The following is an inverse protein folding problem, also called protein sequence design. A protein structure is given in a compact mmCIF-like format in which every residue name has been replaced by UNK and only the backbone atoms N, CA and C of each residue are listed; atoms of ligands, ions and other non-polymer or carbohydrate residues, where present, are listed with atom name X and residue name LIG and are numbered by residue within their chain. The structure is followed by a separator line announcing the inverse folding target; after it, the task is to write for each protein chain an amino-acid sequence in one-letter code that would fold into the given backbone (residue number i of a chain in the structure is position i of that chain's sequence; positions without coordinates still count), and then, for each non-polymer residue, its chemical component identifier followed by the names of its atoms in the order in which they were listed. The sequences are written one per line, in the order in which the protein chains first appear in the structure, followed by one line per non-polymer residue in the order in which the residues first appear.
data_IF_256514530447
#
_entry.id   IF_256514530447
#
_cell.length_a   1.000
_cell.length_b   1.000
_cell.length_c   1.000
_cell.angle_alpha   90.00
_cell.angle_beta   90.00
_cell.angle_gamma   90.00
#
_symmetry.space_group_name_H-M   'P 1'
#
loop_
_entity.id
_entity.type
_entity.pdbx_description
1 polymer ?
#
# COMPACT_ATOMS: atom_id res chain seq x y z
N UNK A 1 -17.44 -2.15 -9.35
CA UNK A 1 -17.45 -0.86 -9.65
C UNK A 1 -18.08 -0.94 -11.21
N UNK A 2 -18.90 0.35 -10.72
CA UNK A 2 -20.54 0.29 -11.70
C UNK A 2 -19.74 1.13 -12.73
N UNK A 3 -20.02 0.68 -13.95
CA UNK A 3 -19.91 1.52 -15.34
C UNK A 3 -20.23 2.42 -15.88
N UNK A 4 -20.98 3.19 -15.04
CA UNK A 4 -21.35 4.27 -15.16
C UNK A 4 -20.36 5.32 -14.63
N UNK A 5 -19.70 5.03 -13.59
CA UNK A 5 -18.95 5.50 -12.50
C UNK A 5 -17.17 5.79 -13.79
N UNK A 6 -17.35 4.80 -14.65
CA UNK A 6 -15.58 4.45 -15.14
C UNK A 6 -16.29 5.56 -16.21
N UNK A 7 -16.89 5.77 -16.91
CA UNK A 7 -17.52 6.78 -17.99
C UNK A 7 -17.88 7.86 -17.49
N UNK A 8 -18.41 8.64 -16.38
CA UNK A 8 -18.24 9.18 -15.67
C UNK A 8 -16.69 9.97 -15.51
N UNK A 9 -15.65 9.13 -15.22
CA UNK A 9 -14.36 9.63 -14.41
C UNK A 9 -13.65 10.19 -16.00
N UNK A 10 -13.74 9.02 -17.17
CA UNK A 10 -13.48 9.44 -18.19
C UNK A 10 -13.64 10.85 -18.57
N UNK A 11 -14.87 11.40 -19.16
CA UNK A 11 -15.29 12.03 -19.42
C UNK A 11 -14.77 13.29 -18.72
N UNK A 12 -15.32 13.45 -17.46
CA UNK A 12 -14.46 14.53 -16.90
C UNK A 12 -13.06 14.82 -17.24
N UNK A 13 -12.01 13.66 -16.70
CA UNK A 13 -10.49 13.67 -17.00
C UNK A 13 -10.52 14.54 -18.64
N UNK A 14 -11.14 13.94 -19.60
CA UNK A 14 -11.08 14.42 -21.13
C UNK A 14 -11.45 15.76 -21.20
N UNK A 15 -12.52 16.19 -20.55
CA UNK A 15 -13.14 17.72 -20.48
C UNK A 15 -12.01 18.59 -19.72
N UNK A 16 -11.32 18.05 -18.73
CA UNK A 16 -10.74 19.22 -17.72
C UNK A 16 -9.61 19.16 -18.80
N UNK A 17 -8.61 17.71 -19.27
CA UNK A 17 -7.66 17.97 -19.99
C UNK A 17 -7.56 19.24 -21.11
N UNK A 18 -8.95 19.20 -21.47
CA UNK A 18 -9.30 20.10 -23.15
C UNK A 18 -8.88 21.43 -22.03
N UNK A 19 -9.72 21.35 -21.01
CA UNK A 19 -9.45 23.01 -20.59
C UNK A 19 -8.29 23.77 -20.30
N UNK A 20 -7.39 22.68 -19.85
CA UNK A 20 -6.12 22.84 -19.03
C UNK A 20 -5.55 23.13 -20.19
N UNK A 21 -5.22 22.34 -21.13
CA UNK A 21 -4.37 23.14 -22.43
C UNK A 21 -4.89 23.96 -23.27
N UNK A 22 -6.10 24.49 -23.33
CA UNK A 22 -6.56 25.68 -23.91
C UNK A 22 -5.98 26.79 -22.56
N UNK A 23 -6.28 26.89 -21.62
CA UNK A 23 -5.55 27.66 -20.48
C UNK A 23 -4.45 28.17 -20.69
N UNK A 24 -3.42 26.61 -21.03
CA UNK A 24 -1.63 26.91 -21.25
C UNK A 24 -1.79 27.59 -22.70
N UNK A 25 -1.89 27.40 -23.80
CA UNK A 25 -2.45 28.14 -25.14
C UNK A 25 -2.48 29.47 -24.86
N UNK A 26 -2.93 29.61 -24.11
CA UNK A 26 -4.05 31.40 -23.82
C UNK A 26 -2.92 32.02 -23.03
N UNK A 27 -2.49 31.51 -21.91
CA UNK A 27 -0.93 32.03 -21.21
C UNK A 27 0.20 32.24 -22.25
N UNK A 28 0.05 31.56 -22.88
CA UNK A 28 1.59 31.16 -23.82
C UNK A 28 1.37 32.59 -25.16
N UNK A 29 0.22 32.29 -25.77
CA UNK A 29 -0.09 33.87 -26.39
C UNK A 29 0.18 34.94 -25.37
N UNK A 30 -0.72 35.28 -24.36
CA UNK A 30 -0.33 36.45 -23.21
C UNK A 30 1.30 36.75 -23.04
N UNK A 31 1.80 35.70 -22.92
CA UNK A 31 3.27 35.89 -22.38
C UNK A 31 3.88 36.35 -23.52
N UNK A 32 3.76 35.94 -24.85
CA UNK A 32 4.22 36.83 -26.43
C UNK A 32 3.88 38.51 -26.32
N UNK A 33 2.45 38.54 -26.08
CA UNK A 33 2.10 39.75 -26.01
C UNK A 33 2.85 40.94 -24.68
N UNK A 34 3.03 40.14 -24.10
CA UNK A 34 3.62 41.12 -23.02
C UNK A 34 5.11 41.31 -23.00
N UNK A 35 5.68 40.65 -23.71
CA UNK A 35 7.03 40.21 -24.18
C UNK A 35 7.13 41.29 -25.09
N UNK A 36 6.16 41.56 -26.10
CA UNK A 36 6.45 42.62 -27.14
C UNK A 36 6.64 43.94 -27.23
N UNK A 37 5.84 43.88 -25.52
CA UNK A 37 5.88 45.63 -25.12
C UNK A 37 6.69 45.71 -24.01
N UNK A 38 7.83 45.15 -24.04
CA UNK A 38 8.72 45.05 -22.67
C UNK A 38 8.58 44.39 -21.64
N UNK A 39 7.14 43.94 -21.16
CA UNK A 39 6.56 43.53 -20.01
C UNK A 39 6.99 42.30 -19.49
N UNK A 40 7.85 41.46 -20.18
CA UNK A 40 8.55 39.99 -20.21
C UNK A 40 7.68 38.81 -20.21
N UNK A 41 7.77 37.74 -19.99
CA UNK A 41 7.29 36.88 -20.09
C UNK A 41 6.31 36.11 -18.78
N UNK A 42 5.27 35.03 -19.18
CA UNK A 42 4.28 34.40 -18.12
C UNK A 42 5.49 34.29 -16.32
N UNK A 43 6.61 33.76 -16.94
CA UNK A 43 7.39 33.26 -16.23
C UNK A 43 8.05 34.38 -15.08
N UNK A 44 7.98 35.74 -15.54
CA UNK A 44 8.49 37.09 -14.46
C UNK A 44 7.32 37.13 -14.25
N UNK A 45 6.70 37.23 -14.33
CA UNK A 45 5.23 38.41 -13.77
C UNK A 45 4.47 37.52 -12.66
N UNK A 46 4.22 36.08 -13.01
CA UNK A 46 3.45 35.21 -12.38
C UNK A 46 3.78 34.34 -11.49
N UNK A 47 5.28 34.47 -10.95
CA UNK A 47 5.90 33.60 -10.52
C UNK A 47 6.33 34.39 -9.41
N UNK A 48 6.43 33.43 -8.10
CA UNK A 48 6.76 34.43 -6.63
C UNK A 48 7.91 33.96 -6.78
N UNK A 49 9.21 35.47 -6.04
CA UNK A 49 10.56 34.86 -6.60
C UNK A 49 11.33 34.06 -5.75
N UNK A 50 10.46 33.96 -4.49
CA UNK A 50 10.75 32.64 -3.24
C UNK A 50 10.60 30.94 -3.57
N UNK A 51 9.22 30.99 -4.27
CA UNK A 51 8.85 30.22 -4.76
C UNK A 51 9.52 29.20 -6.12
N UNK A 52 10.55 28.55 -6.33
CA UNK A 52 11.22 27.82 -7.50
C UNK A 52 10.71 26.58 -7.65
N UNK A 53 9.88 26.30 -7.18
CA UNK A 53 8.90 24.77 -7.63
C UNK A 53 8.71 25.15 -8.91
N UNK A 54 9.07 24.32 -9.69
CA UNK A 54 8.84 24.16 -11.44
C UNK A 54 7.23 24.08 -11.39
N UNK A 55 6.77 25.14 -12.44
CA UNK A 55 5.05 25.09 -12.78
C UNK A 55 4.83 24.90 -13.53
N UNK A 56 4.36 23.67 -13.85
CA UNK A 56 4.06 23.27 -15.64
C UNK A 56 3.32 24.01 -16.64
N UNK A 57 2.81 24.87 -15.61
CA UNK A 57 1.60 25.73 -16.65
C UNK A 57 2.54 26.99 -17.39
N UNK A 58 3.72 27.19 -16.65
CA UNK A 58 4.85 27.88 -17.13
C UNK A 58 5.69 26.99 -18.60
N UNK A 59 5.63 26.29 -18.50
CA UNK A 59 6.17 25.03 -19.84
C UNK A 59 5.65 25.36 -21.05
N UNK A 60 5.86 24.86 -21.91
CA UNK A 60 5.80 24.42 -23.34
C UNK A 60 4.83 23.70 -23.51
N UNK A 61 3.62 24.24 -23.80
CA UNK A 61 1.96 23.16 -23.76
C UNK A 61 2.04 21.86 -24.49
N UNK A 62 3.14 21.31 -25.53
CA UNK A 62 3.40 19.69 -25.68
C UNK A 62 4.07 18.93 -23.89
N UNK A 63 5.31 19.76 -23.84
CA UNK A 63 5.86 19.13 -22.09
C UNK A 63 5.28 19.05 -21.06
N UNK A 64 4.03 20.72 -20.68
CA UNK A 64 3.21 20.81 -19.87
C UNK A 64 1.86 19.36 -19.52
N UNK A 65 1.63 19.19 -21.17
CA UNK A 65 0.00 18.66 -20.93
C UNK A 65 0.50 17.01 -20.63
N UNK A 66 1.76 16.62 -21.29
CA UNK A 66 2.45 15.45 -20.92
C UNK A 66 2.69 15.13 -19.80
N UNK A 67 3.24 15.95 -18.83
CA UNK A 67 3.73 15.80 -17.23
C UNK A 67 1.93 15.94 -16.68
N UNK A 68 1.25 16.52 -16.90
CA UNK A 68 -0.07 16.98 -16.24
C UNK A 68 -1.12 15.69 -16.60
N UNK A 69 -1.25 15.35 -17.57
CA UNK A 69 -1.81 13.99 -17.73
C UNK A 69 -1.42 12.84 -17.12
N UNK A 70 -0.36 12.61 -17.18
CA UNK A 70 0.74 11.91 -16.13
C UNK A 70 0.02 11.57 -14.55
N UNK A 71 0.38 12.99 -14.12
CA UNK A 71 0.13 13.26 -13.18
C UNK A 71 -1.57 12.76 -12.15
N UNK A 72 -2.32 13.38 -13.58
CA UNK A 72 -3.98 13.05 -13.32
C UNK A 72 -4.27 11.74 -13.15
N UNK A 73 -3.63 10.99 -14.14
CA UNK A 73 -3.91 9.56 -14.45
C UNK A 73 -3.25 8.69 -12.76
N UNK A 74 -1.95 9.32 -12.38
CA UNK A 74 -1.61 8.40 -11.33
C UNK A 74 -2.19 8.58 -10.69
N UNK A 75 -3.29 9.88 -10.18
CA UNK A 75 -4.27 10.64 -8.81
C UNK A 75 -5.32 8.93 -9.01
N UNK A 76 -6.19 9.53 -10.42
CA UNK A 76 -7.14 8.77 -10.87
C UNK A 76 -6.85 7.03 -10.36
N UNK A 77 -5.85 6.63 -10.85
CA UNK A 77 -5.27 4.67 -10.52
C UNK A 77 -5.31 4.71 -8.66
N UNK A 78 -4.77 5.91 -8.09
CA UNK A 78 -4.61 5.37 -6.77
C UNK A 78 -6.15 5.83 -5.76
N UNK A 79 -6.77 6.45 -6.46
CA UNK A 79 -8.45 6.76 -5.84
C UNK A 79 -9.22 5.46 -6.82
N UNK A 80 -9.04 5.30 -7.51
CA UNK A 80 -9.72 3.44 -8.54
C UNK A 80 -9.22 2.34 -7.08
N UNK A 81 -7.73 2.11 -7.12
CA UNK A 81 -7.07 0.91 -6.02
C UNK A 81 -7.94 1.24 -4.72
N UNK A 82 -8.04 2.63 -4.26
CA UNK A 82 -7.97 2.94 -2.48
C UNK A 82 -9.84 2.34 -2.61
N UNK A 83 -10.22 2.76 -3.38
CA UNK A 83 -11.90 2.69 -3.38
C UNK A 83 -12.41 0.89 -3.85
N UNK A 84 -11.72 0.22 -4.72
CA UNK A 84 -11.79 -0.93 -4.43
C UNK A 84 -11.85 -1.66 -3.97
N UNK A 85 -11.01 -1.21 -2.75
CA UNK A 85 -10.64 -2.20 -1.53
C UNK A 85 -9.61 -3.11 -1.87
N UNK A 86 -8.85 -3.33 -2.80
CA UNK A 86 -8.30 -4.24 -2.95
C UNK A 86 -6.42 -4.31 -2.88
N UNK A 87 -6.32 -2.71 -2.27
CA UNK A 87 -4.93 -2.39 -1.70
C UNK A 87 -5.26 -2.92 -0.08
N UNK A 88 -6.53 -3.59 0.31
CA UNK A 88 -6.36 -4.03 1.66
C UNK A 88 -6.28 -5.95 1.78
N UNK A 89 -6.12 -6.47 0.43
CA UNK A 89 -6.13 -7.63 -0.02
C UNK A 89 -4.66 -8.13 -0.10
N UNK A 90 -4.10 -6.60 -0.48
CA UNK A 90 -2.68 -6.91 -1.00
C UNK A 90 -1.55 -6.98 0.85
N UNK A 91 -0.58 -7.83 0.21
CA UNK A 91 0.67 -7.94 1.37
C UNK A 91 1.47 -6.88 0.65
N UNK A 92 2.26 -6.24 1.91
CA UNK A 92 3.52 -4.98 1.90
C UNK A 92 3.88 -5.70 0.88
N UNK A 93 4.62 -5.78 0.33
CA UNK A 93 5.38 -6.09 -0.86
C UNK A 93 4.38 -6.09 -2.22
N UNK A 94 3.30 -6.44 -2.68
CA UNK A 94 2.14 -6.10 -3.52
C UNK A 94 1.47 -4.73 -3.67
N UNK A 95 1.78 -4.19 -2.23
CA UNK A 95 1.22 -2.37 -2.28
C UNK A 95 2.24 -1.46 -2.54
N UNK A 96 3.51 -2.42 -2.12
CA UNK A 96 5.05 -1.27 -2.46
C UNK A 96 4.95 -1.67 -3.82
N UNK A 97 4.92 -2.78 -4.66
CA UNK A 97 5.26 -2.67 -5.89
C UNK A 97 4.41 -2.39 -6.69
N UNK A 98 2.66 -1.99 -6.31
CA UNK A 98 2.19 -0.78 -6.84
C UNK A 98 2.51 0.01 -6.94
N UNK A 99 2.51 0.98 -5.52
CA UNK A 99 2.87 2.38 -5.54
C UNK A 99 4.65 3.06 -6.26
N UNK A 100 5.33 1.82 -6.31
CA UNK A 100 6.66 2.08 -7.08
C UNK A 100 6.20 2.13 -8.67
N UNK A 101 5.12 1.06 -9.02
CA UNK A 101 4.52 1.70 -10.63
C UNK A 101 4.12 2.91 -10.64
N UNK A 102 3.49 2.88 -9.58
CA UNK A 102 2.24 4.53 -9.63
C UNK A 102 3.58 5.65 -9.65
N UNK A 103 4.89 5.60 -8.88
CA UNK A 103 5.67 6.54 -9.13
C UNK A 103 6.68 6.46 -10.36
N UNK A 104 6.98 5.40 -10.63
CA UNK A 104 7.75 4.84 -11.80
C UNK A 104 6.84 5.60 -13.09
N UNK A 105 5.79 5.81 -13.22
CA UNK A 105 4.75 5.89 -14.30
C UNK A 105 4.92 5.01 -15.12
N UNK A 106 4.51 3.58 -14.69
CA UNK A 106 4.51 2.27 -15.18
C UNK A 106 3.30 1.46 -14.71
N UNK A 107 2.06 2.10 -15.70
CA UNK A 107 0.80 2.38 -15.08
C UNK A 107 0.07 2.15 -15.98
N UNK A 108 -0.92 1.69 -16.74
CA UNK A 108 -1.78 1.40 -18.09
C UNK A 108 -2.69 2.93 -17.93
N UNK A 109 -2.45 2.78 -19.52
CA UNK A 109 -3.09 4.16 -19.65
C UNK A 109 -5.12 4.25 -19.04
N UNK A 110 -5.54 5.73 -18.86
CA UNK A 110 -6.60 5.77 -18.18
C UNK A 110 -7.80 5.77 -19.51
N UNK A 111 -8.56 4.16 -19.71
CA UNK A 111 -9.41 3.80 -20.54
C UNK A 111 -10.22 2.87 -19.77
N UNK A 112 -11.25 3.00 -20.31
CA UNK A 112 -12.77 1.74 -19.99
C UNK A 112 -12.10 0.23 -20.04
N UNK A 113 -11.41 0.02 -21.14
CA UNK A 113 -10.87 -1.41 -21.50
C UNK A 113 -9.81 -1.63 -20.07
N UNK A 114 -8.49 -0.61 -20.37
CA UNK A 114 -7.30 -1.02 -19.23
C UNK A 114 -7.77 -1.08 -17.32
N UNK A 115 -8.92 -0.24 -17.49
CA UNK A 115 -9.40 -0.39 -15.89
C UNK A 115 -10.51 -1.66 -15.56
N UNK A 116 -11.23 -1.88 -16.65
CA UNK A 116 -11.99 -3.37 -16.50
C UNK A 116 -10.66 -4.18 -16.45
N UNK A 117 -10.13 -4.43 -17.05
CA UNK A 117 -8.81 -5.31 -17.29
C UNK A 117 -8.00 -5.76 -16.34
N UNK A 118 -7.33 -4.41 -15.55
CA UNK A 118 -6.55 -4.45 -14.36
C UNK A 118 -7.62 -5.03 -13.12
N UNK A 119 -8.67 -4.52 -12.68
CA UNK A 119 -9.69 -5.08 -11.69
C UNK A 119 -10.39 -6.24 -11.76
N UNK A 120 -10.26 -6.76 -12.94
CA UNK A 120 -10.32 -8.25 -13.70
C UNK A 120 -9.12 -8.79 -13.39
N UNK A 121 -8.16 -8.38 -13.67
CA UNK A 121 -7.04 -9.62 -13.39
C UNK A 121 -6.55 -9.26 -11.84
N UNK A 122 -7.08 -8.17 -11.25
CA UNK A 122 -6.98 -8.05 -9.96
C UNK A 122 -7.73 -8.77 -9.01
N UNK A 123 -9.00 -8.95 -9.37
CA UNK A 123 -9.96 -10.05 -8.68
C UNK A 123 -9.86 -11.18 -8.87
N UNK A 124 -9.34 -11.57 -10.12
CA UNK A 124 -8.70 -13.24 -10.09
C UNK A 124 -7.68 -13.51 -9.47
N UNK A 125 -6.65 -12.58 -9.12
CA UNK A 125 -5.83 -12.95 -8.52
C UNK A 125 -5.72 -12.66 -6.96
N UNK A 126 -7.05 -12.39 -6.77
CA UNK A 126 -7.11 -11.70 -4.91
C UNK A 126 -6.83 -13.05 -4.19
N UNK A 127 -7.51 -14.03 -4.43
CA UNK A 127 -7.00 -15.26 -3.54
C UNK A 127 -5.35 -15.74 -3.22
N UNK A 128 -4.87 -15.58 -4.46
CA UNK A 128 -3.19 -15.89 -4.51
C UNK A 128 -2.51 -14.67 -3.83
N UNK A 129 -2.84 -13.57 -3.90
CA UNK A 129 -2.24 -12.23 -3.70
C UNK A 129 -2.12 -12.30 -2.36
N UNK A 130 -3.35 -12.98 -1.58
CA UNK A 130 -3.78 -13.03 0.00
C UNK A 130 -2.80 -13.91 0.45
N UNK A 131 -3.32 -15.14 -0.18
CA UNK A 131 -2.43 -16.41 0.28
C UNK A 131 -0.88 -16.10 0.45
N UNK A 132 -0.23 -15.86 -0.75
CA UNK A 132 1.28 -15.16 -0.74
C UNK A 132 1.18 -14.48 0.34
N UNK A 133 0.63 -13.14 0.66
CA UNK A 133 0.74 -12.38 2.27
C UNK A 133 0.83 -13.42 3.39
N UNK A 134 -0.10 -14.29 3.82
CA UNK A 134 0.36 -15.13 4.68
C UNK A 134 1.60 -15.93 4.55
N UNK A 135 1.72 -16.44 3.72
CA UNK A 135 3.38 -17.11 3.41
C UNK A 135 4.30 -16.33 3.79
N UNK A 136 4.39 -14.59 3.34
CA UNK A 136 5.36 -13.95 3.77
C UNK A 136 5.13 -13.64 4.85
N UNK A 137 3.97 -13.36 5.58
CA UNK A 137 4.70 -13.18 6.95
C UNK A 137 5.02 -14.54 8.11
N UNK A 138 4.17 -15.56 7.46
CA UNK A 138 5.24 -16.58 8.08
C UNK A 138 6.29 -17.29 7.96
N UNK A 139 6.87 -17.03 6.55
CA UNK A 139 8.32 -16.95 6.51
C UNK A 139 9.16 -15.95 7.03
N UNK A 140 8.25 -14.73 7.45
CA UNK A 140 9.25 -13.68 7.71
C UNK A 140 9.74 -14.34 9.74
N UNK A 141 8.97 -15.22 10.00
CA UNK A 141 8.65 -15.19 11.84
C UNK A 141 10.43 -15.72 11.74
N UNK A 142 11.39 -15.80 12.95
CA UNK A 142 12.14 -16.59 13.49
C UNK A 142 12.22 -17.91 14.01
N UNK A 143 12.47 -18.40 13.28
CA UNK A 143 12.35 -20.61 13.89
C UNK A 143 13.42 -20.83 14.98
N UNK A 144 13.94 -19.42 15.51
CA UNK A 144 15.01 -20.42 16.50
C UNK A 144 14.01 -20.00 17.80
N UNK A 145 12.89 -19.87 17.97
CA UNK A 145 12.13 -20.15 19.50
C UNK A 145 10.89 -21.23 19.04
N UNK A 146 11.03 -22.19 20.15
CA UNK A 146 10.19 -22.99 20.28
C UNK A 146 8.28 -22.76 19.91
N UNK A 147 8.41 -21.51 19.94
CA UNK A 147 6.78 -20.80 19.65
C UNK A 147 6.82 -21.16 18.09
N UNK A 148 7.72 -20.54 17.87
CA UNK A 148 7.77 -20.31 16.00
C UNK A 148 7.84 -21.57 15.53
N UNK A 149 7.00 -22.72 15.19
CA UNK A 149 6.87 -23.84 14.86
C UNK A 149 6.97 -23.50 13.01
N UNK A 150 7.97 -24.47 12.33
CA UNK A 150 8.65 -23.95 11.17
C UNK A 150 7.30 -24.79 10.17
N UNK A 151 6.49 -24.98 10.41
CA UNK A 151 4.96 -26.13 9.48
C UNK A 151 4.04 -25.20 9.71
N UNK A 152 3.66 -24.29 10.83
CA UNK A 152 2.45 -23.71 11.14
C UNK A 152 2.65 -22.56 12.41
N UNK A 153 1.52 -21.54 12.35
CA UNK A 153 1.30 -20.56 13.27
C UNK A 153 1.35 -21.72 14.66
N UNK A 154 1.71 -21.05 15.19
CA UNK A 154 1.35 -21.81 17.06
C UNK A 154 -0.03 -20.81 17.74
N UNK A 155 -0.74 -20.73 19.04
CA UNK A 155 -0.97 -19.53 19.49
C UNK A 155 -0.20 -18.61 20.19
N UNK A 156 0.63 -18.68 20.03
CA UNK A 156 1.83 -17.47 20.02
C UNK A 156 2.81 -16.83 18.54
N UNK A 157 3.05 -16.23 18.56
CA UNK A 157 4.39 -15.63 17.86
C UNK A 157 5.29 -15.02 18.51
N UNK A 158 6.80 -15.08 18.35
CA UNK A 158 7.81 -14.21 18.73
C UNK A 158 8.66 -13.44 17.20
N UNK A 159 8.13 -12.02 17.81
CA UNK A 159 9.07 -11.30 16.59
C UNK A 159 9.94 -10.15 17.09
N UNK A 160 11.26 -10.29 17.09
CA UNK A 160 12.35 -9.75 17.21
C UNK A 160 12.41 -8.30 16.48
N UNK A 161 13.00 -7.44 16.99
CA UNK A 161 13.01 -6.46 16.20
C UNK A 161 11.80 -5.11 16.36
N UNK A 162 10.94 -5.48 16.58
CA UNK A 162 9.62 -4.93 16.52
C UNK A 162 9.50 -3.58 17.32
N UNK A 163 9.91 -4.05 18.87
CA UNK A 163 10.35 -2.31 19.71
C UNK A 163 11.77 -2.29 19.78
N UNK A 164 12.09 -0.97 19.98
CA UNK A 164 13.58 -0.84 21.03
C UNK A 164 13.58 0.17 22.11
N UNK A 165 14.14 -0.24 22.95
CA UNK A 165 13.75 0.26 24.37
C UNK A 165 15.23 0.99 24.52
N UNK A 166 14.95 2.73 24.72
CA UNK A 166 15.76 3.57 25.10
C UNK A 166 16.13 4.26 26.75
N UNK A 167 16.47 4.97 26.94
CA UNK A 167 16.49 6.59 27.93
C UNK A 167 14.91 6.74 27.77
N UNK A 168 14.26 6.84 27.37
CA UNK A 168 12.96 7.46 27.00
C UNK A 168 11.88 6.82 27.00
N UNK A 169 12.27 5.23 27.15
CA UNK A 169 11.28 3.88 26.81
C UNK A 169 11.32 3.36 25.81
N UNK A 170 10.05 2.15 25.84
CA UNK A 170 9.52 2.05 24.71
C UNK A 170 9.20 2.60 23.52
N UNK A 171 9.93 2.17 22.33
CA UNK A 171 9.24 2.82 20.91
C UNK A 171 9.08 1.95 20.04
N UNK A 172 8.30 1.98 19.05
CA UNK A 172 7.92 1.01 17.89
C UNK A 172 8.81 1.13 17.15
N UNK A 173 9.41 0.12 16.42
CA UNK A 173 10.27 0.60 14.96
C UNK A 173 9.53 0.47 13.74
N UNK A 174 9.38 1.76 13.15
CA UNK A 174 8.93 0.93 11.90
C UNK A 174 9.60 0.42 10.87
N UNK A 175 9.14 0.12 10.36
CA UNK A 175 9.75 -0.83 9.02
C UNK A 175 9.08 -2.36 8.93
N UNK A 176 9.86 -3.65 8.02
CA UNK A 176 9.05 -4.58 7.68
C UNK A 176 8.79 -5.35 8.62
N UNK A 177 8.62 -5.54 10.42
CA UNK A 177 8.04 -5.67 11.32
C UNK A 177 6.53 -5.70 11.70
N UNK A 178 7.08 -4.01 11.95
CA UNK A 178 5.49 -3.45 12.27
C UNK A 178 4.42 -4.13 10.66
N UNK A 179 5.12 -3.67 9.57
CA UNK A 179 4.18 -4.03 8.31
C UNK A 179 3.59 -5.52 8.42
N UNK A 180 4.42 -6.18 8.56
CA UNK A 180 4.46 -8.11 8.93
C UNK A 180 3.07 -7.97 9.98
N UNK A 181 3.27 -7.09 10.77
CA UNK A 181 2.53 -7.19 12.05
C UNK A 181 0.92 -6.27 11.72
N UNK A 182 1.01 -5.34 10.87
CA UNK A 182 -0.29 -5.24 10.49
C UNK A 182 -0.86 -5.84 9.15
N UNK A 183 -0.16 -6.25 8.09
CA UNK A 183 -0.70 -7.56 7.39
C UNK A 183 -1.25 -8.57 7.86
N UNK A 184 -0.76 -9.35 9.00
CA UNK A 184 -1.52 -10.10 9.71
C UNK A 184 -2.65 -10.06 10.33
N UNK A 185 -2.55 -8.77 11.02
CA UNK A 185 -4.25 -7.98 11.27
C UNK A 185 -5.02 -8.16 10.40
N UNK A 186 -4.96 -7.60 9.39
CA UNK A 186 -5.62 -7.55 7.88
C UNK A 186 -6.25 -8.52 7.63
N UNK A 187 -5.51 -9.88 7.89
CA UNK A 187 -5.85 -11.44 7.25
C UNK A 187 -6.30 -12.11 8.23
N UNK A 188 -6.63 -11.63 9.47
CA UNK A 188 -7.55 -12.33 10.81
C UNK A 188 -8.85 -11.34 10.27
N UNK A 189 -8.97 -10.06 10.16
CA UNK A 189 -9.96 -9.24 9.96
C UNK A 189 -10.66 -9.76 8.85
N UNK A 190 -10.16 -9.82 7.47
CA UNK A 190 -10.11 -10.83 6.61
C UNK A 190 -11.22 -11.82 6.68
N UNK A 191 -10.39 -12.80 7.58
CA UNK A 191 -11.29 -14.45 7.59
C UNK A 191 -12.67 -13.86 8.87
N UNK A 192 -12.13 -12.83 9.97
CA UNK A 192 -13.69 -12.95 10.40
C UNK A 192 -14.59 -12.57 10.10
N UNK A 193 -14.57 -11.95 8.88
CA UNK A 193 -15.48 -11.36 7.80
C UNK A 193 -16.04 -9.72 8.25
N UNK A 194 -15.02 -8.81 9.26
CA UNK A 194 -15.12 -7.97 9.66
C UNK A 194 -14.04 -6.56 8.75
N UNK A 195 -14.89 -5.42 8.57
CA UNK A 195 -14.42 -4.38 7.84
C UNK A 195 -13.36 -4.47 8.05
N UNK A 196 -11.49 -4.69 7.48
CA UNK A 196 -10.11 -3.96 7.73
C UNK A 196 -10.34 -2.51 8.11
N UNK A 197 -9.47 -2.13 9.21
CA UNK A 197 -8.75 -1.26 9.86
C UNK A 197 -8.40 -0.55 8.98
N UNK A 198 -8.43 0.96 8.70
CA UNK A 198 -7.67 1.74 8.20
C UNK A 198 -6.41 1.50 8.22
N UNK A 199 -4.98 2.30 6.98
CA UNK A 199 -4.12 2.11 8.11
C UNK A 199 -3.83 3.34 8.70
N UNK A 200 -5.12 4.24 9.29
CA UNK A 200 -4.44 4.73 10.47
C UNK A 200 -5.49 4.38 11.33
N UNK A 201 -5.70 3.26 11.82
CA UNK A 201 -6.78 2.39 12.87
C UNK A 201 -5.69 1.60 12.60
N UNK A 202 -5.05 1.13 12.55
CA UNK A 202 -4.29 -0.34 12.91
C UNK A 202 -3.80 -0.50 13.46
N UNK A 203 -2.98 -1.96 13.93
CA UNK A 203 -2.76 -2.34 15.07
C UNK A 203 -0.82 -1.27 15.29
N UNK A 204 -0.17 -1.20 14.30
CA UNK A 204 1.17 -0.15 14.62
C UNK A 204 0.90 0.91 15.26
N UNK A 205 -0.23 1.76 15.23
CA UNK A 205 -1.03 2.73 15.58
C UNK A 205 -1.33 2.68 16.75
N UNK A 206 -2.38 1.73 17.00
CA UNK A 206 -2.50 1.99 18.70
C UNK A 206 -1.72 0.88 19.62
N UNK A 207 -0.47 -0.06 19.10
CA UNK A 207 0.48 -0.33 19.87
C UNK A 207 1.34 0.72 19.67
N UNK A 208 1.90 1.52 19.29
CA UNK A 208 2.49 2.87 19.42
C UNK A 208 1.92 3.66 20.16
N UNK A 209 0.66 4.12 20.08
CA UNK A 209 0.26 5.21 20.64
C UNK A 209 -0.41 4.21 21.87
N UNK A 210 -0.40 3.55 22.51
CA UNK A 210 -0.16 2.73 23.72
C UNK A 210 1.09 2.57 24.60
N UNK A 211 2.10 2.54 23.67
CA UNK A 211 3.78 2.45 24.42
C UNK A 211 3.84 3.84 24.41
N UNK A 212 3.76 5.05 23.98
CA UNK A 212 3.43 6.22 24.19
C UNK A 212 2.89 6.86 25.30
N UNK A 213 1.63 6.18 25.43
CA UNK A 213 0.74 6.69 26.48
C UNK A 213 0.86 6.03 27.89
N UNK A 214 1.89 4.71 28.13
CA UNK A 214 1.46 3.76 29.23
C UNK A 214 2.76 3.44 29.66
N UNK A 215 4.08 4.62 30.42
CA UNK A 215 5.18 4.44 30.36
C UNK A 215 5.20 3.37 31.54
N UNK A 216 6.06 2.40 31.04
CA UNK A 216 5.96 0.96 32.06
C UNK A 216 5.06 -0.30 32.23
N UNK A 217 4.24 0.04 31.37
CA UNK A 217 3.65 -1.36 31.01
C UNK A 217 3.64 -2.10 29.62
N UNK A 218 4.06 -3.36 29.89
CA UNK A 218 4.58 -4.18 28.99
C UNK A 218 3.61 -5.00 27.71
N UNK A 219 2.26 -4.77 28.35
CA UNK A 219 1.17 -5.56 27.88
C UNK A 219 0.52 -4.78 27.49
N UNK A 220 -0.20 -4.94 25.93
CA UNK A 220 -1.07 -4.57 24.79
C UNK A 220 -2.23 -5.83 24.86
N UNK A 221 -3.54 -5.05 24.54
CA UNK A 221 -4.31 -5.88 24.29
C UNK A 221 -5.44 -5.48 23.23
N UNK A 222 -5.89 -6.34 22.18
CA UNK A 222 -7.00 -5.85 21.40
C UNK A 222 -7.84 -7.11 21.12
N UNK A 223 -9.05 -6.98 20.11
CA UNK A 223 -9.52 -7.90 19.48
C UNK A 223 -8.81 -9.31 19.21
N UNK A 224 -8.07 -9.02 18.53
CA UNK A 224 -7.20 -9.80 17.73
C UNK A 224 -5.40 -10.16 18.33
N UNK A 225 -5.26 -9.61 19.35
CA UNK A 225 -3.97 -9.82 19.56
C UNK A 225 -3.84 -9.51 20.79
N UNK A 226 -3.01 -10.27 22.14
CA UNK A 226 -2.21 -10.08 23.29
C UNK A 226 -0.94 -10.09 22.89
N UNK A 227 -0.48 -8.65 23.04
CA UNK A 227 1.25 -8.38 22.94
C UNK A 227 1.85 -7.61 23.97
N UNK A 228 2.93 -8.63 24.54
CA UNK A 228 3.52 -8.74 25.39
C UNK A 228 5.19 -7.99 24.68
N UNK A 229 5.87 -7.06 25.15
CA UNK A 229 7.04 -6.39 24.47
C UNK A 229 8.35 -6.24 25.52
N UNK A 230 9.71 -6.69 25.04
CA UNK A 230 10.05 -6.70 25.91
C UNK A 230 11.84 -6.10 25.83
N UNK A 231 12.07 -5.22 26.41
CA UNK A 231 13.57 -4.83 26.39
C UNK A 231 14.85 -4.77 25.49
N UNK A 232 14.80 -6.22 25.44
CA UNK A 232 15.84 -6.79 24.49
C UNK A 232 15.32 -6.74 22.96
N UNK A 233 13.91 -6.22 22.23
CA UNK A 233 13.33 -5.58 21.14
C UNK A 233 12.43 -6.69 20.82
N UNK A 234 12.32 -7.69 21.88
CA UNK A 234 11.60 -8.86 20.80
C UNK A 234 9.75 -8.20 21.81
N UNK A 235 8.59 -8.74 20.86
CA UNK A 235 7.56 -8.61 20.92
C UNK A 235 7.17 -10.58 21.12
N UNK A 236 6.06 -10.90 21.80
CA UNK A 236 5.40 -11.82 22.03
C UNK A 236 3.95 -11.62 21.56
N UNK A 237 3.56 -12.24 20.43
CA UNK A 237 2.07 -11.92 20.06
C UNK A 237 1.37 -13.10 19.98
N UNK A 238 -0.13 -13.29 21.15
CA UNK A 238 -0.75 -14.64 21.43
C UNK A 238 -1.79 -14.00 20.37
N UNK A 239 -2.32 -14.81 19.68
CA UNK A 239 -3.70 -15.16 19.03
C UNK A 239 -4.82 -15.32 19.78
N UNK A 240 -5.77 -14.01 20.13
CA UNK A 240 -7.04 -14.03 20.22
C UNK A 240 -8.06 -14.93 19.62
N UNK A 241 -8.18 -15.28 18.76
CA UNK A 241 -9.23 -16.18 17.76
C UNK A 241 -8.27 -17.18 17.03
N UNK A 242 -8.18 -18.47 17.96
CA UNK A 242 -7.94 -19.47 17.63
C UNK A 242 -8.66 -20.00 16.42
N UNK A 243 -9.71 -20.06 16.16
CA UNK A 243 -10.26 -20.35 14.89
C UNK A 243 -9.52 -19.72 13.16
N UNK A 244 -8.93 -18.30 13.49
CA UNK A 244 -8.68 -17.85 12.46
C UNK A 244 -7.24 -18.26 12.37
N UNK A 245 -6.15 -18.44 13.43
CA UNK A 245 -5.06 -18.97 13.21
C UNK A 245 -4.97 -20.13 12.21
N UNK A 246 -6.19 -21.39 12.52
CA UNK A 246 -6.24 -22.54 11.88
C UNK A 246 -6.82 -22.25 10.49
N UNK A 247 -7.27 -21.20 9.89
CA UNK A 247 -7.36 -20.89 8.61
C UNK A 247 -6.35 -20.44 8.32
N UNK A 248 -4.98 -19.52 8.57
CA UNK A 248 -3.43 -19.23 7.93
C UNK A 248 -3.07 -20.54 8.25
N UNK A 249 -3.22 -21.31 9.21
CA UNK A 249 -2.77 -22.71 8.51
C UNK A 249 -3.48 -23.82 7.82
N UNK A 250 -4.31 -23.68 7.23
CA UNK A 250 -4.85 -24.32 6.47
C UNK A 250 -4.67 -23.82 4.90
N UNK A 251 -4.08 -22.58 4.78
CA UNK A 251 -3.23 -21.72 3.42
C UNK A 251 -1.88 -22.57 3.54
N UNK A 252 -1.04 -22.50 4.51
CA UNK A 252 0.46 -22.98 4.93
C UNK A 252 0.54 -24.60 4.15
N UNK A 253 -0.53 -25.17 4.67
CA UNK A 253 -1.08 -26.66 4.13
C UNK A 253 -0.76 -27.02 3.31
N UNK A 254 -1.93 -25.90 2.77
CA UNK A 254 -2.02 -26.33 1.15
C UNK A 254 -0.80 -25.90 0.26
N UNK A 255 -0.41 -24.55 0.57
CA UNK A 255 0.97 -24.39 -0.12
C UNK A 255 1.97 -24.71 0.03
N UNK A 256 2.42 -25.66 1.03
CA UNK A 256 4.10 -26.35 1.20
C UNK A 256 3.34 -28.13 0.47
N UNK A 257 1.67 -28.71 0.29
CA UNK A 257 1.62 -29.37 0.10
C UNK A 257 1.55 -29.45 -1.42
N UNK A 258 1.26 -28.73 -1.96
CA UNK A 258 1.48 -28.62 -3.73
C UNK A 258 2.74 -28.08 -4.10
N UNK A 259 3.53 -27.53 -3.30
CA UNK A 259 5.10 -27.06 -3.69
C UNK A 259 5.86 -28.67 -3.45
N UNK A 260 5.45 -29.76 -2.74
CA UNK A 260 5.83 -30.93 -2.82
C UNK A 260 5.56 -31.92 -3.80
N UNK A 261 4.09 -31.50 -3.99
CA UNK A 261 3.64 -32.21 -5.33
C UNK A 261 4.23 -31.58 -6.98
N UNK A 262 4.21 -30.59 -7.12
CA UNK A 262 5.39 -30.06 -8.22
C UNK A 262 6.89 -30.25 -8.37
N UNK A 263 7.52 -30.35 -6.81
CA UNK A 263 8.83 -31.12 -7.04
C UNK A 263 8.71 -32.19 -7.53
N UNK A 264 7.87 -33.10 -7.17
CA UNK A 264 7.82 -34.59 -7.45
C UNK A 264 7.26 -34.80 -9.31
N UNK A 265 6.74 -33.71 -9.49
CA UNK A 265 6.11 -34.14 -11.23
C UNK A 265 7.12 -33.60 -11.70
N UNK A 266 8.27 -32.35 -11.37
CA UNK A 266 9.08 -32.20 -12.32
C UNK A 266 10.65 -33.38 -12.23
N UNK A 267 10.57 -33.75 -11.14
CA UNK A 267 11.48 -35.36 -11.46
C UNK A 267 11.53 -36.26 -11.83
N UNK A 268 9.76 -36.40 -12.07
CA UNK A 268 9.73 -37.90 -13.26
C UNK A 268 9.35 -37.05 -14.09
N UNK A 269 9.84 -35.98 -14.69
CA UNK A 269 10.17 -35.70 -16.53
C UNK A 269 11.48 -34.69 -16.82
N UNK A 270 12.05 -35.02 -16.40
CA UNK A 270 13.82 -35.42 -16.34
C UNK A 270 14.20 -36.93 -16.73
#
# INVERSE_FOLDING_TARGET
MQQCRIRHILAVRKSTLLQIDTLIRQLTEISVLTESIGGKTARDWAMKQDFRCGCWLMDKPETAMKAITRNLDREIWRDLMQRSGMLSLMDAQARDTWYRSLEYDNFPEISEANILSTFEQLHQNKDEVFERGVINVFRGLSWNYENNSPCKFGSKIIVNNLVRWDRWGFHLITGQQADRLADLERMLYLFSGKPIPDNRENITIHLDDHIQSVQGKEDYEDEMFSIRYFKKGSAHITFRKPELVDRLNDIIARHYSEALASTVNKSRKA
#
